data_IF_504575573243
#
_entry.id   IF_504575573243
#
_cell.length_a   1.000
_cell.length_b   1.000
_cell.length_c   1.000
_cell.angle_alpha   90.00
_cell.angle_beta   90.00
_cell.angle_gamma   90.00
#
_symmetry.space_group_name_H-M   'P 1'
#
loop_
_entity.id
_entity.type
_entity.pdbx_description
1 polymer ?
#
# COMPACT_ATOMS: atom_id res chain seq x y z
N UNK A 1 -11.08 -5.14 6.61
CA UNK A 1 -10.69 -3.80 6.88
C UNK A 1 -9.09 -4.09 7.00
N UNK A 2 -8.23 -2.74 5.62
CA UNK A 2 -6.86 -3.29 5.89
C UNK A 2 -6.36 -1.79 6.80
N UNK A 3 -5.84 -2.10 8.14
CA UNK A 3 -4.89 -1.45 8.42
C UNK A 3 -3.80 -1.34 8.30
N UNK A 4 -3.05 -0.22 8.12
CA UNK A 4 -1.36 0.03 8.09
C UNK A 4 -0.45 -0.92 8.69
N UNK A 5 -1.11 -1.44 9.78
CA UNK A 5 -0.12 -2.95 10.38
C UNK A 5 -0.48 -4.28 9.83
N UNK A 6 -1.72 -4.67 9.19
CA UNK A 6 -2.21 -5.59 8.41
C UNK A 6 -1.64 -5.52 6.68
N UNK A 7 -1.36 -3.94 6.45
CA UNK A 7 -0.29 -3.73 4.96
C UNK A 7 0.96 -4.39 5.39
N UNK A 8 1.79 -3.96 6.03
CA UNK A 8 3.03 -3.85 6.72
C UNK A 8 3.16 -5.35 6.60
N UNK A 9 2.36 -6.06 7.79
CA UNK A 9 2.71 -7.39 7.86
C UNK A 9 2.08 -8.32 6.67
N UNK A 10 1.54 -7.94 5.78
CA UNK A 10 1.33 -8.95 4.70
C UNK A 10 2.62 -8.60 3.70
N UNK A 11 3.00 -7.18 3.84
CA UNK A 11 4.24 -7.01 3.01
C UNK A 11 5.64 -8.01 3.47
N UNK A 12 5.67 -7.96 4.46
CA UNK A 12 6.63 -8.56 4.93
C UNK A 12 7.11 -9.59 5.12
N UNK A 13 5.55 -10.37 5.30
CA UNK A 13 5.02 -12.28 4.57
C UNK A 13 5.45 -12.54 3.57
N UNK A 14 4.91 -11.59 2.38
CA UNK A 14 5.42 -11.90 1.08
C UNK A 14 6.69 -11.70 0.43
N UNK A 15 7.89 -10.66 1.65
CA UNK A 15 8.73 -10.19 1.61
C UNK A 15 9.56 -11.53 1.69
N UNK A 16 9.65 -12.29 3.11
CA UNK A 16 9.95 -13.13 3.10
C UNK A 16 10.18 -14.56 2.61
N UNK A 17 8.51 -14.29 2.15
CA UNK A 17 8.41 -15.66 1.10
C UNK A 17 9.23 -15.67 -0.28
N UNK A 18 9.56 -14.35 -0.86
CA UNK A 18 10.26 -14.25 -2.25
C UNK A 18 11.38 -13.94 -2.09
N UNK A 19 12.10 -13.37 -1.20
CA UNK A 19 13.35 -13.01 -0.82
C UNK A 19 14.41 -13.10 0.76
N UNK A 20 15.10 -13.42 0.73
CA UNK A 20 15.74 -13.84 1.84
C UNK A 20 16.19 -12.37 2.63
N UNK A 21 15.28 -11.25 2.33
CA UNK A 21 15.71 -10.09 2.61
C UNK A 21 15.76 -9.98 4.52
N UNK A 22 16.66 -9.79 5.00
CA UNK A 22 16.87 -9.86 6.43
C UNK A 22 16.49 -8.04 6.71
N UNK A 23 15.39 -7.72 6.65
CA UNK A 23 15.24 -5.94 6.83
C UNK A 23 13.24 -5.87 6.71
N UNK A 24 13.03 -6.38 5.98
CA UNK A 24 11.65 -6.23 5.82
C UNK A 24 11.05 -4.44 5.64
N UNK A 25 9.92 -4.55 5.96
CA UNK A 25 9.37 -3.31 5.12
C UNK A 25 8.84 -2.49 6.85
N UNK A 26 9.41 -1.18 6.82
CA UNK A 26 8.76 -0.41 7.94
C UNK A 26 7.38 0.00 7.79
N UNK A 27 6.17 0.47 8.67
CA UNK A 27 5.34 1.16 8.60
C UNK A 27 4.99 2.74 7.79
N UNK A 28 6.37 2.99 8.21
CA UNK A 28 6.48 4.51 7.57
C UNK A 28 6.82 4.45 5.96
N UNK A 29 7.62 3.49 5.49
CA UNK A 29 7.64 3.40 4.05
C UNK A 29 6.35 3.12 3.43
N UNK A 30 5.14 2.62 3.96
CA UNK A 30 4.39 1.49 3.71
C UNK A 30 2.97 2.92 3.29
N UNK A 31 3.65 3.92 4.51
CA UNK A 31 3.18 5.34 4.73
C UNK A 31 3.04 6.48 3.98
N UNK A 32 4.82 6.46 2.85
CA UNK A 32 5.06 7.25 1.84
C UNK A 32 4.98 6.53 0.52
N UNK A 33 4.76 5.35 0.69
CA UNK A 33 3.88 4.77 -0.49
C UNK A 33 2.74 4.85 -0.98
N UNK A 34 1.90 4.97 0.10
CA UNK A 34 0.18 5.40 0.16
C UNK A 34 0.49 6.60 -0.46
N UNK A 35 1.22 7.48 0.27
CA UNK A 35 0.67 9.25 -0.01
C UNK A 35 1.78 9.18 -1.74
N UNK A 36 2.53 8.64 -2.15
CA UNK A 36 3.04 8.85 -3.42
C UNK A 36 1.84 8.01 -3.77
N UNK A 37 1.43 7.16 -4.24
CA UNK A 37 0.34 6.03 -4.92
C UNK A 37 -1.24 7.68 -5.02
N UNK A 38 -0.87 7.99 -3.75
CA UNK A 38 -2.00 9.42 -4.08
C UNK A 38 -2.24 10.84 -4.79
N UNK A 39 -0.54 10.76 -5.17
CA UNK A 39 -0.26 12.11 -5.59
C UNK A 39 -0.65 11.84 -6.88
N UNK A 40 -0.08 12.74 -7.81
CA UNK A 40 -0.45 12.92 -9.31
C UNK A 40 0.93 12.44 -9.92
N UNK A 41 2.05 12.19 -9.21
CA UNK A 41 3.06 11.26 -9.84
C UNK A 41 3.09 9.74 -9.69
N UNK A 42 2.47 9.20 -8.68
CA UNK A 42 1.81 8.17 -8.55
C UNK A 42 0.71 7.38 -9.01
N UNK A 43 -0.25 8.10 -9.81
CA UNK A 43 -1.13 7.85 -10.33
C UNK A 43 -2.48 7.93 -10.11
N UNK A 44 -1.98 8.45 -9.12
CA UNK A 44 -3.71 9.36 -7.83
C UNK A 44 -4.60 8.63 -7.79
N UNK A 45 -4.37 7.30 -7.38
CA UNK A 45 -4.91 5.96 -6.65
C UNK A 45 -6.08 6.53 -6.20
N UNK A 46 -7.43 6.67 -5.98
CA UNK A 46 -8.59 6.52 -5.64
C UNK A 46 -8.66 5.81 -4.16
N UNK A 47 -7.70 5.87 -3.14
CA UNK A 47 -7.27 5.15 -2.01
C UNK A 47 -8.39 6.27 -1.02
N UNK A 48 -9.44 5.51 -0.34
CA UNK A 48 -9.89 6.32 1.21
C UNK A 48 -9.51 5.94 1.96
N UNK A 49 -9.40 6.78 3.16
CA UNK A 49 -8.82 6.74 4.58
C UNK A 49 -10.24 6.51 5.55
N UNK A 50 -10.28 5.64 6.23
CA UNK A 50 -11.52 5.55 7.19
C UNK A 50 -11.18 5.34 8.38
N UNK A 51 -11.37 6.09 9.37
CA UNK A 51 -11.64 6.22 11.12
C UNK A 51 -12.07 5.29 11.32
N UNK A 52 -11.45 4.48 12.40
CA UNK A 52 -12.12 3.43 13.09
C UNK A 52 -11.89 3.21 14.64
N UNK A 53 -12.57 4.84 15.25
CA UNK A 53 -11.88 5.17 16.69
C UNK A 53 -10.30 5.84 16.30
N UNK A 54 -9.26 5.29 17.15
CA UNK A 54 -7.75 5.29 17.07
C UNK A 54 -6.75 4.46 15.61
N UNK A 55 -7.65 3.89 14.99
CA UNK A 55 -6.76 3.46 14.35
C UNK A 55 -7.47 4.10 12.86
N UNK A 56 -6.85 4.03 11.36
CA UNK A 56 -7.15 4.37 10.02
C UNK A 56 -7.22 2.65 8.92
N UNK A 57 -8.17 2.79 8.68
CA UNK A 57 -7.99 1.46 7.74
C UNK A 57 -7.64 2.38 6.15
N UNK A 58 -7.69 1.51 4.91
CA UNK A 58 -7.71 2.29 3.85
C UNK A 58 -8.67 1.19 2.77
N UNK A 59 -9.44 2.20 1.69
CA UNK A 59 -10.18 1.04 0.76
C UNK A 59 -10.03 2.06 -0.25
N UNK A 60 -9.88 1.33 -1.12
CA UNK A 60 -10.53 1.78 -2.39
C UNK A 60 -11.58 2.07 -2.81
N UNK A 61 -11.97 3.31 -3.08
CA UNK A 61 -13.34 3.63 -3.72
C UNK A 61 -13.87 3.19 -5.13
N UNK A 62 -13.35 3.38 -5.85
CA UNK A 62 -13.75 2.57 -6.93
C UNK A 62 -12.83 1.38 -7.96
N UNK A 63 -12.49 0.42 -7.52
CA UNK A 63 -12.06 -0.53 -8.49
C UNK A 63 -13.51 -0.96 -9.61
N UNK A 64 -13.14 -0.18 -11.10
CA UNK A 64 -13.52 -0.63 -12.19
C UNK A 64 -12.52 -0.72 -12.74
N UNK A 65 -11.81 -1.72 -13.09
CA UNK A 65 -10.89 -2.23 -14.45
C UNK A 65 -10.20 -1.50 -15.02
N UNK A 66 -8.94 -1.47 -14.49
CA UNK A 66 -7.70 -1.29 -15.28
C UNK A 66 -6.74 0.05 -14.19
N UNK A 67 -6.30 -0.45 -13.74
CA UNK A 67 -4.73 0.01 -13.24
C UNK A 67 -4.26 0.42 -14.47
N UNK A 68 -3.36 1.69 -14.69
CA UNK A 68 -2.61 1.73 -15.91
C UNK A 68 -1.93 0.33 -15.48
N UNK A 69 -1.60 -0.39 -16.61
CA UNK A 69 0.01 -1.67 -16.10
C UNK A 69 0.79 -0.76 -15.41
N UNK A 70 1.53 -1.30 -13.81
CA UNK A 70 2.68 -0.99 -13.36
C UNK A 70 3.99 -1.55 -14.73
N UNK A 71 4.42 -0.90 -15.37
CA UNK A 71 5.22 -0.97 -16.29
C UNK A 71 6.75 -0.63 -15.40
N UNK A 72 6.78 -2.07 -15.01
CA UNK A 72 8.61 -2.28 -14.33
C UNK A 72 9.13 -1.16 -15.29
N UNK A 73 9.55 0.19 -15.37
CA UNK A 73 10.56 0.96 -15.69
C UNK A 73 12.11 -0.45 -15.20
N UNK A 74 12.75 -0.42 -16.73
CA UNK A 74 13.72 -1.36 -16.55
C UNK A 74 15.05 -0.90 -16.07
#
# INVERSE_FOLDING_TARGET
KFFIEDLVDTCNKVLNEHTSIVGGVKKRQVQDDIAFMESEAGWSVPLLKYKDGKRVYYRYWKIRRKLPPFTDSN
#
